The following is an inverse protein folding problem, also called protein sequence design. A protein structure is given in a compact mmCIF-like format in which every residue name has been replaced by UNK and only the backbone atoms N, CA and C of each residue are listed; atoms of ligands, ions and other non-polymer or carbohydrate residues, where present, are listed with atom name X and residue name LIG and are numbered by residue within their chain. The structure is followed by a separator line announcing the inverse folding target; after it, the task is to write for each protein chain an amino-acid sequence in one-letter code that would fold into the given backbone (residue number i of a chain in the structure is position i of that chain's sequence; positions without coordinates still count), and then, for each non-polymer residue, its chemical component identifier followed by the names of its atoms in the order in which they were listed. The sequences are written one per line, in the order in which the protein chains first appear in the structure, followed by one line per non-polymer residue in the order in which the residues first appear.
data_IF_255512024696
#
_entry.id   IF_255512024696
#
_cell.length_a   1.000
_cell.length_b   1.000
_cell.length_c   1.000
_cell.angle_alpha   90.00
_cell.angle_beta   90.00
_cell.angle_gamma   90.00
#
_symmetry.space_group_name_H-M   'P 1'
#
loop_
_entity.id
_entity.type
_entity.pdbx_description
1 polymer ?
#
# COMPACT_ATOMS: atom_id res chain seq x y z
N UNK A 1 14.19 -12.97 -1.51
CA UNK A 1 12.75 -12.76 -1.19
C UNK A 1 12.44 -11.94 -2.37
N UNK A 2 11.68 -12.04 -3.39
CA UNK A 2 11.75 -10.63 -3.97
C UNK A 2 10.64 -9.53 -3.57
N UNK A 3 11.30 -8.25 -3.62
CA UNK A 3 10.58 -7.26 -3.17
C UNK A 3 9.73 -6.92 -4.12
N UNK A 4 8.28 -7.09 -3.86
CA UNK A 4 7.14 -6.40 -4.48
C UNK A 4 6.86 -5.04 -4.39
N UNK A 5 7.33 -4.54 -3.30
CA UNK A 5 7.05 -3.25 -3.18
C UNK A 5 7.53 -2.26 -4.76
N UNK A 6 7.98 -2.76 -5.48
CA UNK A 6 7.82 -2.59 -6.91
C UNK A 6 6.66 -2.28 -7.73
N UNK A 7 6.32 -2.98 -7.47
CA UNK A 7 4.85 -3.24 -8.05
C UNK A 7 3.84 -2.05 -7.62
N UNK A 8 4.15 -1.29 -7.01
CA UNK A 8 3.26 -0.32 -6.27
C UNK A 8 4.09 0.98 -6.01
N UNK A 9 4.34 1.26 -6.47
CA UNK A 9 5.44 3.25 -6.31
C UNK A 9 4.89 3.83 -4.95
N UNK A 10 5.68 4.13 -4.37
CA UNK A 10 5.09 5.80 -3.39
C UNK A 10 4.39 6.11 -3.85
N UNK A 11 3.57 6.79 -3.16
CA UNK A 11 2.15 7.94 -3.92
C UNK A 11 1.15 7.08 -4.42
N UNK A 12 1.09 5.64 -4.64
CA UNK A 12 0.01 5.40 -5.17
C UNK A 12 -1.31 5.19 -4.56
N UNK A 13 -2.23 5.12 -4.78
CA UNK A 13 -3.36 5.79 -3.67
C UNK A 13 -4.37 3.68 -4.47
N UNK A 14 -4.31 3.10 -3.08
CA UNK A 14 -5.08 1.67 -3.02
C UNK A 14 -6.54 1.66 -2.54
N UNK A 15 -7.24 1.00 -2.96
CA UNK A 15 -8.66 0.98 -2.65
C UNK A 15 -8.89 -0.27 -2.02
N UNK A 16 -9.41 -0.36 -0.69
CA UNK A 16 -9.81 -1.76 0.10
C UNK A 16 -11.18 -1.81 0.45
N UNK A 17 -12.38 -2.38 0.21
CA UNK A 17 -13.58 -2.53 0.63
C UNK A 17 -14.19 -1.01 0.19
N UNK A 18 -14.03 -0.22 -0.77
CA UNK A 18 -14.21 0.74 -1.17
C UNK A 18 -13.81 2.05 -0.55
N UNK A 19 -12.82 1.64 0.81
CA UNK A 19 -12.05 2.81 1.19
C UNK A 19 -10.73 3.31 0.32
N UNK A 20 -9.71 4.37 0.28
CA UNK A 20 -9.26 5.02 -0.31
C UNK A 20 -7.85 5.28 0.53
N UNK A 21 -5.96 4.71 0.41
CA UNK A 21 -5.62 4.83 1.07
C UNK A 21 -3.90 5.32 0.22
N UNK A 22 -3.35 6.26 0.67
CA UNK A 22 -2.13 6.58 0.29
C UNK A 22 -1.09 5.65 1.11
N UNK A 23 -0.43 5.33 -0.70
CA UNK A 23 0.75 4.37 -0.34
C UNK A 23 2.05 4.93 0.20
N UNK A 24 2.54 4.44 1.03
CA UNK A 24 4.13 4.69 1.28
C UNK A 24 4.84 3.41 1.67
N UNK A 25 6.27 3.27 1.47
CA UNK A 25 6.71 2.10 1.51
C UNK A 25 7.37 2.20 2.94
N UNK A 26 6.94 1.14 3.61
CA UNK A 26 7.75 0.93 5.17
C UNK A 26 8.75 0.87 5.41
N UNK A 27 9.69 1.47 6.22
CA UNK A 27 11.06 1.81 6.03
C UNK A 27 12.04 0.00 6.34
N UNK A 28 11.52 -0.37 7.59
CA UNK A 28 12.00 -1.07 8.43
C UNK A 28 11.74 -2.99 7.71
N UNK A 29 10.90 -3.16 7.29
CA UNK A 29 10.29 -4.27 6.34
C UNK A 29 9.65 -3.95 5.00
N UNK A 30 9.15 -4.94 4.42
CA UNK A 30 9.08 -5.64 3.07
C UNK A 30 7.50 -5.60 3.10
N UNK A 31 6.99 -3.53 3.51
CA UNK A 31 5.47 -3.94 3.64
C UNK A 31 4.99 -2.17 3.19
N UNK A 32 3.74 -2.16 2.91
CA UNK A 32 2.89 -0.54 2.64
C UNK A 32 2.57 -0.14 3.99
N UNK A 33 2.58 1.27 4.05
CA UNK A 33 2.16 1.55 4.76
C UNK A 33 1.00 2.51 4.37
N UNK A 34 -0.03 2.16 4.84
CA UNK A 34 -1.23 3.24 4.28
C UNK A 34 -1.66 4.03 5.43
N UNK A 35 -1.88 5.37 4.31
CA UNK A 35 -2.55 6.15 4.62
C UNK A 35 -3.18 6.96 4.58
N UNK A 36 -4.46 7.37 5.33
CA UNK A 36 -5.48 8.00 5.00
C UNK A 36 -5.49 9.71 6.03
N UNK A 37 -5.94 10.63 4.70
CA UNK A 37 -5.97 12.07 5.29
C UNK A 37 -4.94 12.38 6.42
N UNK A 38 -3.55 12.21 6.05
CA UNK A 38 -2.31 12.16 6.84
C UNK A 38 -2.21 11.08 8.05
N UNK A 39 -3.05 10.17 8.36
CA UNK A 39 -2.57 9.01 9.34
C UNK A 39 -2.43 7.79 9.03
N UNK A 40 -1.29 7.38 9.74
CA UNK A 40 -1.26 6.00 9.53
C UNK A 40 -2.22 4.93 9.87
N UNK A 41 -2.94 4.16 9.21
CA UNK A 41 -4.47 3.42 9.51
C UNK A 41 -3.89 1.91 9.53
N UNK A 42 -2.82 1.54 8.45
CA UNK A 42 -2.46 0.46 8.49
C UNK A 42 -1.42 -0.02 8.06
N UNK A 43 -0.84 -0.90 8.47
CA UNK A 43 0.86 -1.33 7.56
C UNK A 43 0.27 -3.29 7.18
N UNK A 44 0.45 -3.20 5.71
CA UNK A 44 0.48 -4.31 4.98
C UNK A 44 1.27 -4.96 4.48
N UNK A 45 1.76 -6.17 4.84
CA UNK A 45 3.00 -7.14 4.17
C UNK A 45 2.87 -6.74 2.76
N UNK A 46 3.91 -6.54 2.09
CA UNK A 46 3.94 -6.01 0.07
C UNK A 46 3.46 -7.39 -0.14
N UNK A 47 3.40 -8.78 0.00
CA UNK A 47 3.18 -9.91 -0.38
C UNK A 47 0.98 -9.70 -0.38
N UNK A 48 0.89 -9.67 0.61
CA UNK A 48 -0.50 -9.33 0.82
C UNK A 48 -1.96 -8.24 -0.04
N UNK A 49 -1.00 -7.07 0.25
CA UNK A 49 -2.02 -5.71 -0.47
C UNK A 49 -2.30 -6.03 -1.87
N UNK A 50 -1.73 -6.67 -2.93
CA UNK A 50 -2.22 -7.17 -4.42
C UNK A 50 -3.39 -7.90 -4.30
N UNK A 51 -3.37 -9.00 -2.71
CA UNK A 51 -4.61 -9.40 -2.74
C UNK A 51 -5.90 -9.39 -2.23
N UNK A 52 -5.60 -8.39 -1.76
CA UNK A 52 -6.76 -7.74 -0.36
C UNK A 52 -7.53 -6.06 -1.24
N UNK A 53 -6.35 -5.62 -2.37
CA UNK A 53 -6.80 -4.43 -2.83
C UNK A 53 -7.79 -4.48 -4.07
N UNK A 54 -9.04 -4.04 -4.05
CA UNK A 54 -9.63 -3.98 -5.13
C UNK A 54 -9.16 -2.96 -6.15
N UNK A 55 -8.42 -2.23 -6.26
CA UNK A 55 -8.05 -1.38 -6.85
C UNK A 55 -6.41 -0.60 -6.70
N UNK A 56 -5.88 -0.24 -7.95
CA UNK A 56 -4.50 0.34 -7.44
C UNK A 56 -4.14 1.82 -8.39
N UNK A 57 -4.47 2.55 -7.89
CA UNK A 57 -4.06 4.36 -9.30
C UNK A 57 -2.46 4.64 -8.59
N UNK A 58 -2.02 4.41 -9.74
CA UNK A 58 -0.61 4.69 -9.89
C UNK A 58 -0.12 6.50 -9.99
N UNK A 59 0.82 6.89 -9.41
CA UNK A 59 0.65 8.44 -9.90
C UNK A 59 1.01 9.14 -10.89
#
# INVERSE_FOLDING_TARGET
MNDRRQDIPEGSVVTIDGLEFAVKHNPHFSAFDLYQRGELMLTVNAKILPTIADAVKFP
#
